data_IF_564123517389
#
_entry.id   IF_564123517389
#
_cell.length_a   1.000
_cell.length_b   1.000
_cell.length_c   1.000
_cell.angle_alpha   90.00
_cell.angle_beta   90.00
_cell.angle_gamma   90.00
#
_symmetry.space_group_name_H-M   'P 1'
#
loop_
_entity.id
_entity.type
_entity.pdbx_description
1 polymer ?
#
# COMPACT_ATOMS: atom_id res chain seq x y z
N UNK A 1 22.32 9.97 3.61
CA UNK A 1 21.79 9.20 5.72
C UNK A 1 21.00 9.06 5.48
N UNK A 2 20.63 7.71 6.17
CA UNK A 2 19.53 6.75 6.51
C UNK A 2 18.73 7.74 7.39
N UNK A 3 17.46 7.83 7.43
CA UNK A 3 16.40 8.67 8.33
C UNK A 3 16.10 7.72 9.36
N UNK A 4 16.31 6.41 9.71
CA UNK A 4 15.82 5.04 10.45
C UNK A 4 16.23 5.82 12.11
N UNK A 5 14.97 5.41 12.47
CA UNK A 5 14.69 5.64 14.16
C UNK A 5 15.37 4.43 14.62
N UNK A 6 16.50 4.84 15.64
CA UNK A 6 17.48 3.62 16.39
C UNK A 6 16.38 2.61 17.09
N UNK A 7 17.17 1.40 16.90
CA UNK A 7 16.15 0.39 17.18
C UNK A 7 15.52 0.01 18.50
N UNK A 8 14.27 -0.05 18.02
CA UNK A 8 12.90 -0.29 19.14
C UNK A 8 12.78 -1.42 19.86
N UNK A 9 12.53 -1.50 20.96
CA UNK A 9 12.20 -2.87 21.75
C UNK A 9 10.68 -3.41 20.62
N UNK A 10 10.67 -4.82 20.72
CA UNK A 10 9.60 -5.49 19.51
C UNK A 10 9.36 -4.70 18.38
N UNK A 11 10.40 -4.20 17.16
CA UNK A 11 10.25 -4.02 16.19
C UNK A 11 9.89 -5.25 15.32
N UNK A 12 9.41 -4.68 14.29
CA UNK A 12 8.95 -5.81 13.19
C UNK A 12 9.57 -5.94 12.18
N UNK A 13 10.77 -5.14 12.62
CA UNK A 13 11.90 -5.31 10.83
C UNK A 13 13.47 -6.34 11.64
N UNK A 14 14.01 -7.16 10.99
CA UNK A 14 14.87 -8.08 11.36
C UNK A 14 16.30 -7.11 10.68
N UNK A 15 16.88 -6.67 11.66
CA UNK A 15 17.93 -5.48 11.12
C UNK A 15 19.26 -6.25 10.97
N UNK A 16 19.49 -7.68 11.05
CA UNK A 16 20.83 -8.24 10.84
C UNK A 16 20.13 -9.03 8.79
N UNK A 17 19.37 -8.64 8.29
CA UNK A 17 19.29 -9.10 7.57
C UNK A 17 18.99 -7.88 6.47
N UNK A 18 19.96 -7.79 5.41
CA UNK A 18 20.00 -5.91 4.72
C UNK A 18 19.35 -6.92 3.22
N UNK A 19 17.99 -6.01 2.87
CA UNK A 19 17.92 -6.23 1.38
C UNK A 19 18.13 -4.89 0.67
N UNK A 20 19.03 -5.33 -0.32
CA UNK A 20 19.30 -3.89 -1.18
C UNK A 20 18.12 -3.87 -2.88
N UNK A 21 17.48 -3.07 -3.32
CA UNK A 21 16.50 -2.99 -4.10
C UNK A 21 17.03 -1.88 -4.66
N UNK A 22 16.00 -1.40 -6.10
CA UNK A 22 16.41 -0.15 -6.65
C UNK A 22 14.68 0.82 -7.19
N UNK A 23 14.79 1.55 -6.62
CA UNK A 23 13.79 2.84 -7.20
C UNK A 23 13.72 4.12 -7.89
N UNK A 24 13.22 3.76 -8.72
CA UNK A 24 13.50 5.32 -9.74
C UNK A 24 15.16 5.10 -9.99
N UNK A 25 15.26 4.05 -10.25
CA UNK A 25 16.99 3.45 -10.99
C UNK A 25 17.69 4.00 -9.75
N UNK A 26 17.59 4.64 -8.04
CA UNK A 26 18.39 4.26 -7.32
C UNK A 26 18.16 3.58 -5.94
N UNK A 27 19.41 3.04 -5.87
CA UNK A 27 19.84 1.95 -4.68
C UNK A 27 18.64 2.51 -3.22
N UNK A 28 18.24 1.45 -2.69
CA UNK A 28 18.25 1.84 -1.42
C UNK A 28 17.95 0.56 -1.07
N UNK A 29 17.97 0.70 0.70
CA UNK A 29 18.43 -0.43 1.37
C UNK A 29 17.34 -0.76 2.38
N UNK A 30 16.66 -1.95 2.91
CA UNK A 30 15.64 -2.13 3.55
C UNK A 30 16.27 -3.37 4.38
N UNK A 31 15.26 -3.70 5.39
CA UNK A 31 15.55 -4.85 6.65
C UNK A 31 14.41 -5.54 6.06
N UNK A 32 15.05 -7.26 6.72
CA UNK A 32 14.11 -8.00 6.65
C UNK A 32 12.36 -7.27 7.00
N UNK A 33 11.23 -7.60 6.95
CA UNK A 33 10.19 -6.95 7.73
C UNK A 33 9.61 -5.36 7.41
N UNK A 34 10.38 -4.85 6.53
CA UNK A 34 10.46 -3.66 5.88
C UNK A 34 9.43 -4.20 4.71
N UNK A 35 8.10 -2.99 4.68
CA UNK A 35 7.55 -2.76 3.12
C UNK A 35 8.52 -1.91 2.46
N UNK A 36 7.75 -1.80 1.20
CA UNK A 36 8.76 -1.04 0.59
C UNK A 36 8.34 0.45 0.77
N UNK A 37 7.39 1.08 0.88
CA UNK A 37 7.29 2.98 1.21
C UNK A 37 7.87 2.88 2.58
N UNK A 38 7.89 1.75 3.45
CA UNK A 38 8.68 1.53 5.04
C UNK A 38 10.29 2.12 4.81
N UNK A 39 10.76 1.78 3.59
CA UNK A 39 12.25 1.12 3.37
C UNK A 39 12.59 2.46 2.79
N UNK A 40 11.87 3.01 2.04
CA UNK A 40 12.15 4.00 0.89
C UNK A 40 11.52 5.88 2.07
N UNK A 41 10.64 5.51 2.70
CA UNK A 41 10.74 6.68 3.77
C UNK A 41 12.21 6.78 4.77
N UNK A 42 12.21 5.57 5.66
CA UNK A 42 13.76 5.09 6.35
C UNK A 42 15.13 5.78 5.68
N UNK A 43 15.32 5.41 4.16
CA UNK A 43 16.11 5.94 3.27
C UNK A 43 16.47 7.84 3.13
N UNK A 44 15.09 8.44 3.27
CA UNK A 44 14.77 10.16 2.78
C UNK A 44 13.97 10.10 1.88
N UNK A 45 13.63 8.96 0.88
CA UNK A 45 12.69 9.16 0.15
C UNK A 45 11.39 9.90 0.09
N UNK A 46 11.31 10.65 -0.07
CA UNK A 46 9.81 11.57 0.46
C UNK A 46 8.76 11.90 -0.61
N UNK A 47 8.85 11.57 -1.72
CA UNK A 47 8.51 11.52 -3.04
C UNK A 47 8.13 10.28 -3.43
N UNK A 48 6.64 9.61 -3.65
CA UNK A 48 7.02 7.87 -4.00
C UNK A 48 5.83 7.85 -5.05
N UNK A 49 5.03 9.11 -5.16
CA UNK A 49 4.16 8.92 -6.15
C UNK A 49 3.53 9.99 -6.61
N UNK A 50 2.80 10.33 -7.68
CA UNK A 50 2.64 11.55 -8.35
C UNK A 50 0.79 11.80 -8.25
N UNK A 51 -0.02 12.32 -8.06
CA UNK A 51 -1.30 12.51 -7.76
C UNK A 51 -2.18 12.56 -9.54
N UNK A 52 -2.85 12.09 -9.50
CA UNK A 52 -3.58 12.04 -11.20
C UNK A 52 -4.25 13.01 -12.29
N UNK A 53 -4.56 13.89 -11.12
CA UNK A 53 -4.90 15.22 -11.87
C UNK A 53 -3.36 16.26 -11.96
N UNK A 54 -2.93 16.45 -11.12
CA UNK A 54 -1.79 17.80 -11.09
C UNK A 54 -0.96 17.39 -10.96
N UNK A 55 -0.45 16.03 -10.95
CA UNK A 55 1.07 15.29 -10.82
C UNK A 55 1.94 16.35 -9.76
N UNK A 56 1.40 16.63 -8.65
CA UNK A 56 1.81 16.71 -7.24
C UNK A 56 2.43 15.74 -6.64
N UNK A 57 3.17 16.07 -5.96
CA UNK A 57 3.98 15.24 -5.37
C UNK A 57 3.34 14.57 -4.06
N UNK A 58 3.35 13.20 -4.29
CA UNK A 58 2.66 12.27 -3.03
C UNK A 58 3.53 11.18 -2.36
N UNK A 59 3.10 11.27 -1.04
CA UNK A 59 4.50 10.08 -0.41
C UNK A 59 2.90 9.21 0.20
N UNK A 60 3.24 8.34 1.18
CA UNK A 60 1.76 7.60 1.37
C UNK A 60 1.31 8.61 2.97
N UNK A 61 0.12 8.50 3.18
CA UNK A 61 -0.87 9.26 3.48
C UNK A 61 -0.78 8.31 5.43
N UNK A 62 -0.85 7.10 5.50
CA UNK A 62 -0.46 6.11 6.65
C UNK A 62 0.60 5.17 6.31
N UNK A 63 0.94 4.57 7.13
CA UNK A 63 2.04 3.73 7.62
C UNK A 63 1.35 2.04 8.12
N UNK A 64 -0.09 2.31 7.98
CA UNK A 64 -0.63 1.53 8.74
C UNK A 64 -1.47 0.48 8.01
N UNK A 65 -0.92 0.28 6.41
CA UNK A 65 -1.01 -0.97 5.63
C UNK A 65 -2.00 -1.17 4.54
N UNK A 66 -2.64 0.38 4.88
CA UNK A 66 -3.86 0.28 4.22
C UNK A 66 -4.36 1.49 3.44
N UNK A 67 -2.88 2.10 2.56
CA UNK A 67 -2.73 3.13 1.78
C UNK A 67 -2.02 2.53 0.63
N UNK A 68 -3.30 2.92 -0.24
CA UNK A 68 -2.85 2.34 -1.80
C UNK A 68 -2.53 3.71 -2.65
N UNK A 69 -2.09 4.58 -1.98
CA UNK A 69 -1.54 5.86 -2.79
C UNK A 69 -0.31 6.14 -3.44
N UNK A 70 0.47 4.64 -2.92
CA UNK A 70 1.37 4.29 -3.84
C UNK A 70 1.66 2.80 -4.22
N UNK A 71 0.92 2.89 -5.67
CA UNK A 71 1.59 1.87 -6.56
C UNK A 71 2.56 2.12 -7.18
N UNK A 72 3.64 0.75 -7.17
CA UNK A 72 4.37 0.64 -8.43
C UNK A 72 4.82 -0.45 -8.72
N UNK A 73 5.29 -0.65 -10.41
CA UNK A 73 5.32 -1.49 -11.24
C UNK A 73 7.04 -2.07 -11.00
N UNK A 74 7.20 -3.27 -11.89
CA UNK A 74 8.96 -3.82 -12.07
C UNK A 74 8.81 -4.44 -13.66
N UNK A 75 9.60 -4.80 -14.31
CA UNK A 75 9.52 -4.92 -15.71
C UNK A 75 8.52 -6.31 -15.51
N UNK A 76 8.32 -6.86 -14.78
CA UNK A 76 7.46 -8.41 -14.74
C UNK A 76 6.09 -8.32 -13.76
N UNK A 77 6.32 -7.48 -12.88
CA UNK A 77 4.76 -7.30 -12.08
C UNK A 77 4.27 -5.65 -12.36
N UNK A 78 3.24 -5.71 -12.41
CA UNK A 78 2.17 -4.42 -12.23
C UNK A 78 1.57 -4.16 -11.12
N UNK A 79 0.89 -2.93 -10.57
CA UNK A 79 -0.13 -2.95 -9.54
C UNK A 79 0.70 -3.29 -8.07
N UNK A 80 1.96 -3.08 -7.96
CA UNK A 80 1.92 -3.56 -6.86
C UNK A 80 1.94 -2.75 -5.55
N UNK A 81 1.79 -2.82 -4.58
CA UNK A 81 1.02 -2.21 -3.51
C UNK A 81 2.30 -1.72 -2.65
N UNK A 82 3.07 -0.44 -2.73
CA UNK A 82 3.84 -0.22 -1.36
C UNK A 82 3.90 -0.26 -0.46
N UNK A 83 2.62 -0.19 -0.04
CA UNK A 83 2.49 -0.30 1.67
C UNK A 83 2.26 -2.10 2.74
N UNK A 84 2.27 -2.57 1.61
CA UNK A 84 2.03 -4.27 1.84
C UNK A 84 3.20 -4.64 1.22
N UNK A 85 3.62 -4.59 -0.16
CA UNK A 85 4.71 -6.00 -0.24
C UNK A 85 6.12 -5.40 -0.12
N UNK A 86 6.50 -6.08 0.67
CA UNK A 86 7.98 -6.67 0.63
C UNK A 86 9.24 -6.43 -0.10
N UNK A 87 9.91 -5.61 -0.12
CA UNK A 87 11.23 -5.49 -0.91
C UNK A 87 11.27 -7.02 -1.50
N UNK A 88 11.49 -7.02 -2.64
CA UNK A 88 12.62 -8.40 -3.03
C UNK A 88 14.03 -8.00 -3.35
N UNK A 89 15.55 -8.65 -3.09
CA UNK A 89 16.11 -8.46 -3.56
C UNK A 89 16.64 -8.09 -5.17
N UNK A 90 17.39 -6.95 -5.51
CA UNK A 90 17.40 -6.91 -6.79
C UNK A 90 16.54 -6.50 -7.15
N UNK A 91 15.36 -6.11 -6.77
CA UNK A 91 13.94 -5.65 -7.46
C UNK A 91 14.55 -4.39 -8.41
N UNK A 92 13.86 -3.96 -9.13
CA UNK A 92 13.81 -2.31 -9.95
C UNK A 92 12.26 -2.39 -9.68
N UNK A 93 11.64 -1.21 -8.71
CA UNK A 93 10.23 -0.46 -8.43
C UNK A 93 10.88 0.67 -9.46
N UNK A 94 9.44 0.82 -9.88
CA UNK A 94 8.86 2.28 -10.27
C UNK A 94 7.88 2.66 -10.40
N UNK A 95 7.21 3.78 -10.12
CA UNK A 95 6.22 4.70 -9.31
C UNK A 95 5.18 4.70 -10.74
N UNK A 96 4.42 4.41 -11.11
CA UNK A 96 3.17 4.26 -11.52
C UNK A 96 2.83 5.90 -12.30
N UNK A 97 2.07 6.29 -13.22
CA UNK A 97 1.20 7.27 -13.49
C UNK A 97 2.88 8.71 -13.45
N UNK A 98 4.17 8.36 -14.09
CA UNK A 98 5.13 9.40 -14.04
C UNK A 98 5.05 9.72 -15.84
N UNK A 99 5.80 10.95 -16.46
CA UNK A 99 5.47 11.38 -17.45
C UNK A 99 7.46 11.80 -17.42
N UNK A 100 8.66 11.09 -17.63
CA UNK A 100 9.78 11.22 -17.74
C UNK A 100 10.60 11.26 -15.89
N UNK A 101 9.49 10.31 -15.28
CA UNK A 101 10.01 9.84 -13.92
C UNK A 101 9.48 10.54 -12.79
N UNK A 102 9.78 10.19 -11.85
CA UNK A 102 9.18 10.84 -10.33
C UNK A 102 9.78 12.32 -10.04
N UNK A 103 10.91 12.26 -10.27
CA UNK A 103 11.28 13.48 -10.21
C UNK A 103 11.51 14.55 -10.94
N UNK A 104 11.40 14.41 -12.14
CA UNK A 104 11.13 15.27 -13.12
C UNK A 104 9.90 14.98 -14.50
N UNK A 105 9.10 15.11 -13.28
CA UNK A 105 7.72 14.65 -14.11
C UNK A 105 7.29 15.54 -14.84
N UNK A 106 6.69 15.43 -16.24
CA UNK A 106 6.66 16.22 -17.64
C UNK A 106 5.24 16.71 -17.11
N UNK A 107 4.44 16.16 -16.83
CA UNK A 107 3.14 15.93 -16.09
C UNK A 107 2.45 17.37 -15.47
N UNK A 108 3.46 17.66 -14.51
CA UNK A 108 3.14 18.76 -13.75
C UNK A 108 3.10 19.99 -14.26
N UNK A 109 3.00 20.26 -15.74
CA UNK A 109 2.53 21.80 -16.08
C UNK A 109 1.46 21.35 -16.02
N UNK A 110 0.37 20.62 -15.76
CA UNK A 110 -1.06 20.21 -15.45
C UNK A 110 -1.77 21.46 -14.05
N UNK A 111 -0.27 21.89 -13.29
CA UNK A 111 -0.69 22.05 -12.48
C UNK A 111 -1.03 23.80 -12.69
N UNK A 112 0.34 24.28 -13.53
CA UNK A 112 -0.34 25.28 -13.84
C UNK A 112 -1.68 25.55 -14.68
N UNK A 113 -2.20 25.01 -15.36
CA UNK A 113 -4.08 24.58 -15.89
C UNK A 113 -4.77 24.53 -14.68
N UNK A 114 -4.31 24.66 -13.12
CA UNK A 114 -5.50 24.16 -12.16
C UNK A 114 -6.84 24.77 -12.17
N UNK A 115 -7.27 25.95 -13.09
CA UNK A 115 -7.92 26.83 -12.72
C UNK A 115 -9.27 25.86 -14.00
N UNK A 116 -8.30 26.00 -14.80
CA UNK A 116 -9.71 25.27 -15.96
C UNK A 116 -9.60 23.58 -15.57
N UNK A 117 -9.22 22.95 -14.89
CA UNK A 117 -9.48 21.56 -14.27
C UNK A 117 -10.13 21.02 -12.79
N UNK A 118 -11.48 21.93 -12.81
CA UNK A 118 -12.02 22.04 -11.53
C UNK A 118 -13.04 20.67 -11.03
N UNK A 119 -13.05 20.44 -9.73
CA UNK A 119 -13.42 19.40 -9.50
C UNK A 119 -14.41 18.60 -10.03
N UNK A 120 -14.43 17.36 -10.66
CA UNK A 120 -15.66 17.01 -12.12
C UNK A 120 -15.11 17.47 -13.22
N UNK A 121 -13.91 17.76 -13.59
CA UNK A 121 -13.38 18.46 -15.01
C UNK A 121 -13.90 17.52 -15.62
N UNK A 122 -13.93 16.30 -15.80
CA UNK A 122 -14.11 15.13 -17.04
C UNK A 122 -15.43 14.66 -17.26
N UNK A 123 -16.59 15.36 -16.24
CA UNK A 123 -17.77 15.13 -16.67
C UNK A 123 -18.53 16.36 -17.04
N UNK A 124 -17.54 17.84 -16.64
CA UNK A 124 -18.07 18.57 -16.99
C UNK A 124 -17.49 19.44 -18.10
N UNK A 125 -16.05 19.34 -18.68
CA UNK A 125 -15.47 19.81 -19.60
C UNK A 125 -15.42 19.01 -21.00
N UNK A 126 -15.19 17.89 -20.70
CA UNK A 126 -14.91 16.34 -22.07
C UNK A 126 -16.12 15.51 -21.90
N UNK A 127 -16.95 15.73 -21.65
CA UNK A 127 -18.36 14.68 -22.03
C UNK A 127 -18.96 15.64 -23.65
N UNK A 128 -18.56 16.53 -23.83
CA UNK A 128 -19.20 17.01 -25.62
C UNK A 128 -18.10 17.14 -26.27
N UNK A 129 -17.49 16.79 -27.52
CA UNK A 129 -19.07 16.15 -27.92
C UNK A 129 -18.82 14.30 -28.00
N UNK A 130 -20.00 13.87 -27.71
CA UNK A 130 -20.11 12.70 -27.43
C UNK A 130 -19.06 11.64 -27.84
N UNK A 131 -18.72 11.67 -29.26
CA UNK A 131 -17.93 10.71 -29.85
C UNK A 131 -16.73 11.31 -29.44
N UNK A 132 -15.69 12.08 -29.33
CA UNK A 132 -15.00 12.25 -28.35
C UNK A 132 -14.56 11.85 -27.18
N UNK A 133 -15.57 11.04 -26.40
CA UNK A 133 -15.09 10.67 -25.45
C UNK A 133 -14.71 9.32 -24.67
N UNK A 134 -14.83 8.13 -25.69
CA UNK A 134 -14.08 7.37 -25.52
C UNK A 134 -12.63 7.22 -25.60
N UNK A 135 -12.26 8.63 -26.31
CA UNK A 135 -10.45 8.94 -26.40
C UNK A 135 -10.21 9.69 -25.28
N UNK A 136 -11.43 10.52 -24.52
CA UNK A 136 -10.97 11.48 -23.26
C UNK A 136 -10.76 10.65 -22.07
N UNK A 137 -12.12 9.59 -22.26
CA UNK A 137 -12.26 8.28 -21.06
C UNK A 137 -10.39 7.79 -21.16
N UNK A 138 -9.96 6.80 -22.57
CA UNK A 138 -9.02 6.28 -22.29
C UNK A 138 -7.95 7.27 -21.97
N UNK A 139 -7.63 8.38 -22.20
CA UNK A 139 -6.48 9.15 -21.86
C UNK A 139 -6.39 9.55 -20.47
N UNK A 140 -7.53 10.09 -19.56
CA UNK A 140 -7.89 10.26 -18.50
C UNK A 140 -7.49 8.68 -17.71
N UNK A 141 -7.55 7.50 -18.06
CA UNK A 141 -7.48 6.68 -17.41
C UNK A 141 -6.57 6.18 -17.15
N UNK A 142 -5.30 6.65 -18.36
CA UNK A 142 -3.82 6.30 -18.72
C UNK A 142 -3.24 7.05 -17.58
N UNK A 143 -3.96 8.40 -17.13
CA UNK A 143 -3.46 9.16 -15.93
C UNK A 143 -3.64 9.17 -14.76
N UNK A 144 -4.70 8.04 -15.07
CA UNK A 144 -5.10 8.08 -12.88
C UNK A 144 -3.85 7.08 -11.80
N UNK A 145 -3.11 6.79 -12.53
CA UNK A 145 -2.12 5.99 -11.81
C UNK A 145 -3.05 4.55 -10.72
N UNK A 146 -4.35 4.39 -11.65
CA UNK A 146 -4.83 3.06 -10.67
C UNK A 146 -4.55 1.77 -10.47
N UNK A 147 -3.27 2.32 -11.42
CA UNK A 147 -2.72 0.45 -12.00
C UNK A 147 -3.38 0.01 -13.75
N UNK A 148 -2.20 -1.05 -14.25
CA UNK A 148 -2.29 -1.37 -15.27
C UNK A 148 -2.98 -3.16 -15.43
N UNK A 149 -3.32 -3.68 -16.19
CA UNK A 149 -3.65 -5.17 -16.80
C UNK A 149 -2.74 -5.52 -17.57
N UNK A 150 -1.87 -6.01 -17.01
CA UNK A 150 -1.06 -6.78 -17.99
C UNK A 150 -0.63 -7.84 -18.17
N UNK A 151 -1.56 -8.39 -19.66
CA UNK A 151 -1.41 -9.56 -19.74
C UNK A 151 -0.15 -10.40 -20.16
N UNK A 152 0.59 -9.98 -19.86
CA UNK A 152 1.84 -10.94 -20.36
C UNK A 152 2.22 -11.38 -19.01
N UNK A 153 2.32 -10.78 -17.93
CA UNK A 153 2.40 -11.41 -16.16
C UNK A 153 2.13 -12.40 -16.49
N UNK A 154 3.02 -13.52 -15.74
CA UNK A 154 2.22 -15.00 -15.35
C UNK A 154 1.49 -14.70 -13.87
N UNK A 155 0.08 -15.37 -14.43
CA UNK A 155 -0.73 -15.49 -13.46
C UNK A 155 -0.14 -16.35 -12.49
N UNK A 156 0.19 -15.89 -11.20
CA UNK A 156 0.60 -16.58 -10.04
C UNK A 156 -0.41 -17.49 -9.66
N UNK A 157 -0.20 -18.44 -9.90
CA UNK A 157 -0.96 -19.87 -9.38
C UNK A 157 -1.06 -20.05 -8.07
N UNK A 158 -1.86 -19.24 -7.52
CA UNK A 158 -2.58 -19.37 -5.90
C UNK A 158 -2.88 -20.65 -5.77
N UNK A 159 -2.53 -21.02 -4.55
CA UNK A 159 -3.36 -22.63 -4.03
C UNK A 159 -4.63 -21.48 -3.24
N UNK A 160 -5.71 -22.34 -4.47
CA UNK A 160 -7.06 -22.14 -4.22
C UNK A 160 -7.67 -22.86 -2.51
N UNK A 161 -8.05 -22.86 -1.49
CA UNK A 161 -8.29 -23.42 -0.46
C UNK A 161 -10.08 -22.85 -0.56
N UNK A 162 -10.66 -23.85 -0.26
CA UNK A 162 -12.21 -23.79 0.26
C UNK A 162 -12.22 -24.52 1.84
N UNK A 163 -12.94 -22.83 2.34
CA UNK A 163 -13.36 -22.89 4.00
C UNK A 163 -14.48 -22.97 4.20
N UNK A 164 -15.14 -23.83 4.83
CA UNK A 164 -16.09 -23.38 5.85
C UNK A 164 -16.50 -22.92 7.27
N UNK A 165 -17.31 -21.83 7.15
CA UNK A 165 -17.25 -21.32 8.20
C UNK A 165 -18.48 -20.55 8.61
N UNK A 166 -19.04 -20.13 10.07
CA UNK A 166 -20.22 -19.27 10.47
C UNK A 166 -20.59 -17.79 10.10
N UNK A 167 -19.30 -17.14 10.95
CA UNK A 167 -18.88 -15.73 10.25
C UNK A 167 -17.13 -15.81 9.40
N UNK A 168 -17.36 -15.12 8.29
CA UNK A 168 -15.77 -14.62 7.97
C UNK A 168 -15.84 -13.33 8.36
N UNK A 169 -14.58 -12.86 9.25
CA UNK A 169 -14.08 -11.51 9.66
C UNK A 169 -13.19 -11.31 8.18
N UNK A 170 -13.53 -10.01 7.98
CA UNK A 170 -12.33 -9.59 6.50
C UNK A 170 -11.66 -8.30 7.66
N UNK A 171 -10.40 -8.35 7.12
CA UNK A 171 -9.15 -7.77 7.98
C UNK A 171 -9.23 -8.12 9.84
N UNK A 172 -8.06 -8.43 10.23
CA UNK A 172 -7.25 -8.07 11.63
C UNK A 172 -7.12 -7.54 11.74
N UNK A 173 -7.77 -5.96 11.57
CA UNK A 173 -7.23 -4.75 12.62
C UNK A 173 -8.08 -4.80 14.32
N UNK A 174 -8.05 -3.42 14.65
CA UNK A 174 -8.48 -3.47 15.87
C UNK A 174 -10.06 -3.87 16.02
N UNK A 175 -11.04 -3.37 15.24
CA UNK A 175 -12.25 -4.07 14.78
C UNK A 175 -12.24 -5.26 14.77
N UNK A 176 -11.92 -5.95 13.73
CA UNK A 176 -11.82 -7.26 12.99
C UNK A 176 -11.25 -8.23 14.51
N UNK A 177 -10.11 -8.05 15.52
CA UNK A 177 -9.80 -8.86 16.20
C UNK A 177 -10.65 -8.50 16.99
N UNK A 178 -11.13 -7.45 17.69
CA UNK A 178 -12.54 -6.94 18.83
C UNK A 178 -13.80 -8.07 18.54
N UNK A 179 -14.13 -8.06 16.83
CA UNK A 179 -15.22 -9.07 16.67
C UNK A 179 -14.68 -10.59 16.73
N UNK A 180 -13.59 -10.76 16.57
CA UNK A 180 -13.30 -12.26 16.45
C UNK A 180 -13.26 -12.63 18.23
N UNK A 181 -12.83 -11.88 19.14
CA UNK A 181 -12.55 -12.10 20.60
C UNK A 181 -14.17 -12.46 20.93
N UNK A 182 -14.91 -11.47 20.14
CA UNK A 182 -16.70 -11.94 20.75
C UNK A 182 -17.26 -12.91 20.64
N UNK A 183 -17.11 -13.65 19.01
CA UNK A 183 -17.39 -14.40 18.38
C UNK A 183 -16.80 -15.98 18.62
N UNK A 184 -15.51 -16.11 19.32
CA UNK A 184 -14.95 -16.89 20.02
C UNK A 184 -15.77 -17.47 21.13
N UNK A 185 -16.45 -16.53 21.57
CA UNK A 185 -17.26 -16.63 22.86
C UNK A 185 -18.19 -17.75 22.62
N UNK A 186 -18.70 -17.59 21.59
CA UNK A 186 -19.99 -17.94 21.01
C UNK A 186 -20.13 -19.43 20.31
N UNK A 187 -19.08 -20.05 20.21
CA UNK A 187 -18.83 -21.26 19.79
C UNK A 187 -19.34 -21.48 17.61
N UNK A 188 -19.30 -20.28 17.63
CA UNK A 188 -19.38 -19.99 16.51
C UNK A 188 -17.96 -20.61 15.62
N UNK A 189 -17.69 -21.10 14.44
CA UNK A 189 -16.97 -21.63 13.43
C UNK A 189 -16.30 -20.13 12.68
N UNK A 190 -15.28 -19.44 12.93
CA UNK A 190 -14.92 -18.26 12.78
C UNK A 190 -13.58 -18.50 11.93
N UNK A 191 -13.72 -17.38 10.57
CA UNK A 191 -12.20 -17.57 10.72
C UNK A 191 -12.00 -15.81 10.13
N UNK A 192 -11.10 -15.78 10.43
CA UNK A 192 -10.29 -14.25 10.23
C UNK A 192 -9.67 -13.82 8.82
N UNK A 193 -9.57 -12.77 8.22
CA UNK A 193 -8.82 -12.93 6.66
C UNK A 193 -8.27 -11.57 6.77
N UNK A 194 -6.93 -11.61 6.42
CA UNK A 194 -5.84 -9.95 6.57
C UNK A 194 -5.49 -10.42 5.11
N UNK A 195 -4.61 -9.39 4.58
CA UNK A 195 -3.87 -9.38 3.52
C UNK A 195 -2.63 -8.97 3.85
N UNK A 196 -2.17 -8.77 5.86
CA UNK A 196 -0.93 -8.66 6.00
C UNK A 196 -0.67 -9.97 7.04
N UNK A 197 0.76 -10.07 7.05
CA UNK A 197 1.24 -11.23 7.58
C UNK A 197 0.88 -11.29 9.57
N UNK A 198 0.61 -10.16 9.84
CA UNK A 198 0.28 -10.16 11.27
C UNK A 198 -1.22 -9.24 11.10
N UNK A 199 -1.69 -9.60 12.47
CA UNK A 199 -2.96 -9.24 13.17
C UNK A 199 -2.48 -7.73 13.51
N UNK A 200 -3.53 -7.03 14.18
CA UNK A 200 -3.70 -5.61 14.75
C UNK A 200 -3.79 -4.37 13.91
N UNK A 201 -3.33 -4.46 12.84
CA UNK A 201 -3.64 -3.39 12.06
C UNK A 201 -2.87 -2.13 12.80
N UNK A 202 -3.46 -0.66 12.43
CA UNK A 202 -2.95 0.20 13.43
C UNK A 202 -2.50 0.30 14.75
N UNK A 203 -2.83 -0.99 15.65
CA UNK A 203 -2.67 -1.21 16.69
C UNK A 203 -0.93 -1.28 16.88
N UNK A 204 -0.26 -2.40 15.46
CA UNK A 204 1.01 -2.63 15.63
C UNK A 204 1.98 -0.71 15.45
N UNK A 205 1.41 0.14 15.37
CA UNK A 205 2.10 1.18 14.88
C UNK A 205 2.01 2.42 15.65
N UNK A 206 1.20 2.55 16.75
CA UNK A 206 1.03 3.04 17.81
C UNK A 206 2.19 2.73 19.23
N UNK A 207 3.10 3.80 19.36
CA UNK A 207 4.44 4.06 20.11
C UNK A 207 3.64 3.41 21.27
N UNK A 208 4.86 2.35 22.09
CA UNK A 208 5.03 1.71 23.63
C UNK A 208 4.35 3.07 24.51
N UNK A 209 3.72 3.87 24.02
CA UNK A 209 3.69 4.91 25.39
C UNK A 209 1.92 4.48 25.55
N UNK A 210 1.23 3.95 24.68
CA UNK A 210 0.01 3.52 24.42
C UNK A 210 -0.07 2.18 25.02
N UNK A 211 0.07 2.10 26.56
CA UNK A 211 0.13 0.60 27.29
C UNK A 211 -1.59 0.41 27.06
N UNK A 212 -2.39 0.87 27.02
CA UNK A 212 -4.06 0.55 27.18
C UNK A 212 -4.10 -0.46 25.39
N UNK A 213 -3.53 0.27 24.50
CA UNK A 213 -3.79 -0.45 23.07
C UNK A 213 -2.89 -1.66 22.87
N UNK A 214 -1.26 -1.73 23.57
CA UNK A 214 -0.62 -2.97 23.48
C UNK A 214 -1.26 -4.14 24.39
N UNK A 215 -2.11 -3.79 25.63
CA UNK A 215 -2.54 -5.25 26.48
C UNK A 215 -3.97 -5.36 25.87
N UNK A 216 -4.70 -4.56 25.09
CA UNK A 216 -5.79 -4.98 24.55
C UNK A 216 -5.56 -5.86 23.18
N UNK A 217 -4.24 -5.44 22.63
CA UNK A 217 -3.72 -5.76 21.39
C UNK A 217 -2.96 -7.50 21.71
N UNK A 218 -2.19 -7.53 23.18
CA UNK A 218 -1.83 -8.83 23.18
C UNK A 218 -2.53 -10.09 24.02
N UNK A 219 -3.78 -9.46 24.55
CA UNK A 219 -4.48 -10.29 25.20
C UNK A 219 -5.80 -10.59 23.93
N UNK A 220 -5.93 -9.64 23.93
CA UNK A 220 -7.06 -10.44 22.56
C UNK A 220 -6.31 -11.76 21.84
N UNK A 221 -5.14 -11.17 21.28
CA UNK A 221 -4.58 -12.19 19.72
C UNK A 221 -3.85 -13.68 21.17
N UNK A 222 -3.78 -13.34 22.32
CA UNK A 222 -3.39 -14.69 22.79
C UNK A 222 -4.52 -15.51 23.35
N UNK A 223 -5.96 -14.91 23.15
CA UNK A 223 -6.81 -15.14 23.48
C UNK A 223 -7.70 -16.24 22.09
N UNK A 224 -7.32 -15.50 20.59
CA UNK A 224 -7.58 -16.21 19.78
C UNK A 224 -6.56 -17.41 19.59
N UNK A 225 -5.50 -17.32 20.04
CA UNK A 225 -4.28 -18.38 19.58
C UNK A 225 -4.78 -19.77 20.63
N UNK A 226 -5.47 -19.63 21.40
CA UNK A 226 -5.99 -20.74 22.25
C UNK A 226 -7.18 -21.24 21.73
N UNK A 227 -7.81 -20.85 21.17
CA UNK A 227 -9.52 -21.76 20.24
C UNK A 227 -8.79 -22.31 18.58
#
# INVERSE_FOLDING_TARGET
MSRRLPPQHEEWIDRKVKIDFWFEGEKFSAYKGDVISSALIANGQKILARSFKYHRARSTVSMANHDANVILETLTQTNIRADITHPSAGARYQAVNTFGGLKKDLAQILNFFSALLPVGFYYKAFYRPKFLFPLWEKLIRGMTGLGKVNSNTDSWRQVRKQLFCDVLIVGAGPSGIAAAEYLGRTGLKTIVADENDRMGGTLGYRHNTDQSAKKFKDATIKNLTNF
#
